data_IF_782040833076
#
_entry.id   IF_782040833076
#
_cell.length_a   1.000
_cell.length_b   1.000
_cell.length_c   1.000
_cell.angle_alpha   90.00
_cell.angle_beta   90.00
_cell.angle_gamma   90.00
#
_symmetry.space_group_name_H-M   'P 1'
#
loop_
_entity.id
_entity.type
_entity.pdbx_description
1 polymer ?
#
# COMPACT_ATOMS: atom_id res chain seq x y z
N UNK A 1 13.53 -17.68 12.40
CA UNK A 1 14.50 -16.54 12.63
C UNK A 1 15.08 -15.38 11.50
N UNK A 2 15.52 -15.76 10.41
CA UNK A 2 15.94 -14.86 9.16
C UNK A 2 15.47 -14.48 8.59
N UNK A 3 13.73 -15.12 8.31
CA UNK A 3 12.51 -14.23 8.19
C UNK A 3 11.89 -13.31 8.85
N UNK A 4 11.53 -13.38 9.97
CA UNK A 4 10.98 -13.01 11.26
C UNK A 4 12.44 -11.24 11.03
N UNK A 5 13.52 -11.27 11.35
CA UNK A 5 14.06 -10.65 11.18
C UNK A 5 14.07 -9.43 9.46
N UNK A 6 13.96 -10.39 8.50
CA UNK A 6 13.56 -9.69 7.36
C UNK A 6 12.22 -9.15 7.17
N UNK A 7 11.22 -9.73 8.14
CA UNK A 7 9.74 -9.40 7.80
C UNK A 7 10.10 -7.57 9.00
N UNK A 8 11.13 -7.81 9.85
CA UNK A 8 10.61 -6.21 10.83
C UNK A 8 12.05 -5.07 10.14
N UNK A 9 12.93 -5.37 9.79
CA UNK A 9 14.08 -4.33 9.26
C UNK A 9 14.92 -5.09 7.81
N UNK A 10 13.92 -5.72 7.06
CA UNK A 10 15.40 -5.96 5.77
C UNK A 10 15.80 -5.14 5.20
N UNK A 11 15.16 -3.88 4.81
CA UNK A 11 15.59 -2.36 3.94
C UNK A 11 16.66 -2.19 4.32
N UNK A 12 16.62 -1.67 5.65
CA UNK A 12 17.37 -0.75 6.37
C UNK A 12 18.60 -1.87 7.22
N UNK A 13 18.56 -3.18 7.12
CA UNK A 13 19.43 -4.02 7.72
C UNK A 13 20.51 -4.29 6.39
N UNK A 14 19.78 -3.84 5.08
CA UNK A 14 20.65 -4.58 4.14
C UNK A 14 21.60 -3.65 3.85
N UNK A 15 21.09 -2.31 4.15
CA UNK A 15 21.79 -0.85 3.53
C UNK A 15 22.57 -0.28 5.18
N UNK A 16 22.59 -1.29 5.75
CA UNK A 16 23.39 -0.75 6.86
C UNK A 16 24.87 -1.72 7.11
N UNK A 17 24.51 -3.43 6.87
CA UNK A 17 25.10 -4.50 6.50
C UNK A 17 26.61 -3.96 5.11
N UNK A 18 26.15 -2.70 4.49
CA UNK A 18 27.61 -2.06 3.41
C UNK A 18 28.29 -1.13 4.61
N UNK A 19 27.75 -0.51 5.55
CA UNK A 19 28.03 0.49 6.50
C UNK A 19 29.37 -0.33 7.34
N UNK A 20 28.52 -1.55 7.69
CA UNK A 20 29.40 -2.41 8.91
C UNK A 20 28.58 -3.89 8.53
N UNK A 21 30.04 -4.22 7.90
CA UNK A 21 29.98 -5.67 7.32
C UNK A 21 29.78 -6.46 8.94
N UNK A 22 29.05 -7.57 8.79
CA UNK A 22 29.37 -8.78 9.52
C UNK A 22 27.38 -8.43 10.71
N UNK A 23 27.27 -6.97 10.26
CA UNK A 23 26.19 -6.40 11.48
C UNK A 23 24.79 -7.76 11.30
N UNK A 24 24.46 -8.06 10.22
CA UNK A 24 23.07 -8.81 9.79
C UNK A 24 23.78 -9.94 10.97
N UNK A 25 24.79 -10.47 10.63
CA UNK A 25 25.14 -11.52 11.54
C UNK A 25 24.95 -11.81 12.70
N UNK A 26 25.56 -10.58 13.53
CA UNK A 26 25.38 -9.90 14.90
C UNK A 26 24.34 -10.04 15.63
N UNK A 27 23.20 -9.25 14.66
CA UNK A 27 22.15 -9.33 14.54
C UNK A 27 21.16 -10.24 14.99
N UNK A 28 21.19 -11.11 14.02
CA UNK A 28 20.74 -12.47 13.78
C UNK A 28 21.23 -13.23 15.11
N UNK A 29 22.67 -13.45 15.68
CA UNK A 29 23.31 -14.36 16.83
C UNK A 29 22.60 -13.54 18.38
N UNK A 30 22.23 -11.93 18.15
CA UNK A 30 21.68 -11.19 19.27
C UNK A 30 19.97 -11.64 19.58
N UNK A 31 19.46 -11.75 18.56
CA UNK A 31 17.80 -12.16 18.21
C UNK A 31 17.75 -14.04 18.62
N UNK A 32 18.65 -14.50 18.13
CA UNK A 32 18.41 -16.07 18.53
C UNK A 32 18.72 -16.01 20.06
N UNK A 33 19.30 -15.75 20.90
CA UNK A 33 19.39 -15.34 22.38
C UNK A 33 18.33 -14.89 23.00
N UNK A 34 17.51 -14.17 23.01
CA UNK A 34 16.54 -13.55 23.08
C UNK A 34 15.53 -13.93 22.90
N UNK A 35 14.91 -14.13 21.44
CA UNK A 35 13.56 -14.87 21.24
C UNK A 35 13.06 -16.22 21.65
N UNK A 36 13.94 -16.39 21.53
CA UNK A 36 13.82 -18.34 22.64
C UNK A 36 13.58 -18.48 23.79
N UNK A 37 13.52 -17.37 24.80
CA UNK A 37 13.77 -17.04 25.91
C UNK A 37 12.41 -17.08 26.09
N UNK A 38 11.49 -18.36 27.98
CA UNK A 38 10.39 -18.49 28.11
C UNK A 38 9.76 -17.31 27.92
N UNK A 39 10.49 -15.98 28.90
CA UNK A 39 9.62 -14.72 28.92
C UNK A 39 9.51 -14.18 27.61
N UNK A 40 10.13 -14.10 26.51
CA UNK A 40 9.51 -13.40 25.25
C UNK A 40 8.80 -14.55 24.83
N UNK A 41 8.39 -15.52 25.05
CA UNK A 41 7.68 -16.22 24.38
C UNK A 41 6.06 -16.08 24.79
N UNK A 42 6.34 -16.08 26.58
CA UNK A 42 5.06 -16.01 26.82
C UNK A 42 4.23 -14.36 26.68
N UNK A 43 5.04 -13.58 26.83
CA UNK A 43 4.93 -11.80 26.26
C UNK A 43 3.89 -12.01 25.25
N UNK A 44 4.66 -12.47 24.23
CA UNK A 44 4.18 -12.45 22.57
C UNK A 44 2.62 -12.96 22.80
N UNK A 45 3.30 -14.39 23.61
CA UNK A 45 1.74 -15.49 23.27
C UNK A 45 0.61 -14.34 23.93
N UNK A 46 0.93 -13.60 25.17
CA UNK A 46 -0.25 -12.75 25.89
C UNK A 46 -0.77 -11.47 24.83
N UNK A 47 0.13 -11.19 24.39
CA UNK A 47 0.34 -9.54 23.32
C UNK A 47 -0.66 -10.52 22.06
N UNK A 48 -0.93 -11.61 21.81
CA UNK A 48 -1.27 -12.31 20.49
C UNK A 48 -3.10 -12.13 21.10
N UNK A 49 -2.82 -12.70 22.12
CA UNK A 49 -4.43 -13.21 23.06
C UNK A 49 -4.77 -11.61 23.13
N UNK A 50 -4.09 -10.71 23.59
CA UNK A 50 -4.85 -9.14 23.89
C UNK A 50 -5.20 -8.45 22.53
N UNK A 51 -4.82 -8.19 21.65
CA UNK A 51 -4.72 -7.73 20.48
C UNK A 51 -5.19 -8.67 19.23
N UNK A 52 -6.20 -9.69 19.70
CA UNK A 52 -6.45 -10.83 18.31
C UNK A 52 -7.16 -9.78 16.99
N UNK A 53 -7.00 -9.87 16.11
CA UNK A 53 -7.77 -9.80 15.28
C UNK A 53 -8.99 -10.70 15.32
N UNK A 54 -10.61 -10.42 13.68
CA UNK A 54 -11.42 -10.55 14.19
C UNK A 54 -11.57 -12.06 13.40
N UNK A 55 -10.35 -11.96 12.62
CA UNK A 55 -9.83 -13.20 11.56
C UNK A 55 -8.76 -14.21 12.18
N UNK A 56 -8.74 -14.91 12.47
CA UNK A 56 -8.28 -15.74 13.69
C UNK A 56 -7.02 -16.49 12.89
N UNK A 57 -6.66 -16.47 11.49
CA UNK A 57 -5.81 -16.06 10.45
C UNK A 57 -4.42 -15.42 10.77
N UNK A 58 -5.29 -14.18 10.74
CA UNK A 58 -4.23 -13.19 10.60
C UNK A 58 -3.48 -12.67 12.06
N UNK A 59 -2.65 -12.28 11.87
CA UNK A 59 -1.74 -11.75 12.76
C UNK A 59 -2.46 -10.64 13.12
N UNK A 60 -2.54 -10.09 14.20
CA UNK A 60 -3.10 -8.87 15.07
C UNK A 60 -1.93 -7.86 14.57
N UNK A 61 -2.66 -6.89 13.57
CA UNK A 61 -2.13 -5.07 13.44
C UNK A 61 -1.28 -4.56 14.77
N UNK A 62 -0.50 -5.41 15.18
CA UNK A 62 0.32 -4.41 16.79
C UNK A 62 1.71 -4.96 16.48
N UNK A 63 2.45 -3.78 17.28
CA UNK A 63 4.63 -4.55 17.66
C UNK A 63 4.07 -5.38 19.01
N UNK A 64 4.78 -6.43 18.35
CA UNK A 64 4.73 -7.58 19.36
C UNK A 64 6.11 -7.54 20.05
N UNK A 65 5.98 -8.50 20.93
CA UNK A 65 7.48 -8.76 21.97
C UNK A 65 8.56 -9.26 21.18
N UNK A 66 8.37 -9.54 20.13
CA UNK A 66 9.74 -10.10 18.99
C UNK A 66 9.97 -9.06 18.27
N UNK A 67 8.81 -8.31 17.48
CA UNK A 67 9.19 -7.14 16.94
C UNK A 67 9.99 -6.03 17.57
N UNK A 68 9.61 -5.61 18.94
CA UNK A 68 10.31 -5.38 20.21
C UNK A 68 12.12 -6.02 20.34
N UNK A 69 11.82 -7.01 20.48
CA UNK A 69 12.99 -7.71 20.40
C UNK A 69 13.89 -7.83 19.62
N UNK A 70 13.59 -7.46 18.25
CA UNK A 70 14.25 -7.55 17.49
C UNK A 70 15.07 -5.45 17.16
N UNK A 71 14.02 -4.99 16.94
CA UNK A 71 14.11 -3.33 17.08
C UNK A 71 15.58 -3.51 18.31
N UNK A 72 15.31 -4.18 19.50
CA UNK A 72 16.67 -3.60 20.42
C UNK A 72 17.77 -4.75 20.35
N UNK A 73 17.81 -5.86 19.15
CA UNK A 73 18.54 -6.63 19.37
C UNK A 73 20.02 -5.68 18.18
N UNK A 74 18.77 -4.85 17.09
CA UNK A 74 19.20 -4.23 16.42
C UNK A 74 20.54 -3.25 16.65
N UNK A 75 19.48 -2.21 17.74
CA UNK A 75 20.19 -0.98 18.40
C UNK A 75 21.24 -1.56 19.13
N UNK A 76 21.03 -2.64 19.80
CA UNK A 76 22.33 -2.46 20.91
C UNK A 76 23.77 -2.99 19.76
N UNK A 77 23.49 -4.09 19.03
CA UNK A 77 24.55 -4.57 17.91
C UNK A 77 25.56 -3.36 17.19
N UNK A 78 24.33 -2.46 16.69
CA UNK A 78 24.71 -0.77 16.15
C UNK A 78 25.32 -0.10 17.32
N UNK A 79 25.14 -0.17 18.46
CA UNK A 79 25.92 0.73 19.35
C UNK A 79 27.27 0.01 19.28
N UNK A 80 27.43 -1.48 19.30
CA UNK A 80 29.26 -1.45 19.08
C UNK A 80 30.00 -1.92 18.23
N UNK A 81 29.22 -1.25 17.03
CA UNK A 81 29.73 -1.48 15.72
C UNK A 81 31.26 -0.82 15.84
N UNK A 82 31.07 0.69 16.36
CA UNK A 82 32.62 1.16 16.37
C UNK A 82 33.34 0.57 17.37
N UNK A 83 33.34 -0.20 18.61
CA UNK A 83 34.26 -0.96 19.22
C UNK A 83 34.86 -2.21 18.57
N UNK A 84 33.92 -3.00 17.85
CA UNK A 84 34.32 -3.92 17.02
C UNK A 84 35.28 -3.51 15.68
N UNK A 85 34.75 -1.93 15.18
CA UNK A 85 35.49 -1.22 14.07
C UNK A 85 37.35 -1.31 14.54
N UNK A 86 37.29 -0.71 15.63
CA UNK A 86 38.32 0.00 16.13
C UNK A 86 39.39 -1.78 16.65
N UNK A 87 38.81 -2.87 17.07
CA UNK A 87 39.44 -4.26 17.23
C UNK A 87 39.79 -4.25 16.25
N UNK A 88 39.47 -4.62 14.90
CA UNK A 88 39.75 -5.20 13.65
C UNK A 88 40.74 -4.30 13.04
N UNK A 89 41.28 -3.01 13.88
CA UNK A 89 42.00 -1.87 13.11
C UNK A 89 41.28 -1.14 11.77
N UNK A 90 40.08 -1.00 11.71
CA UNK A 90 39.66 -0.53 10.59
C UNK A 90 38.61 0.69 11.43
N UNK A 91 39.61 1.38 11.57
CA UNK A 91 38.89 2.68 12.66
C UNK A 91 38.81 3.80 11.07
N UNK A 92 37.61 4.58 11.70
CA UNK A 92 37.00 5.83 10.88
C UNK A 92 37.60 7.19 10.96
N UNK A 93 38.19 7.81 9.99
CA UNK A 93 38.37 8.79 10.32
C UNK A 93 37.46 10.27 10.68
N UNK A 94 36.56 10.03 10.21
CA UNK A 94 35.05 10.40 11.65
C UNK A 94 33.93 9.54 11.55
N UNK A 95 34.22 9.14 13.34
CA UNK A 95 33.22 8.71 14.08
C UNK A 95 32.03 9.02 14.02
N UNK A 96 31.88 10.26 14.21
CA UNK A 96 30.97 10.86 14.61
C UNK A 96 29.72 11.09 13.15
N UNK A 97 30.39 11.25 12.40
CA UNK A 97 29.65 11.39 10.84
C UNK A 97 29.07 9.34 10.12
N UNK A 98 30.11 8.99 10.78
CA UNK A 98 30.05 7.05 10.43
C UNK A 98 28.65 6.67 11.55
N UNK A 99 28.92 7.18 12.73
CA UNK A 99 27.65 6.45 13.26
C UNK A 99 26.38 7.15 13.19
N UNK A 100 26.47 8.65 13.00
CA UNK A 100 25.31 9.32 12.71
C UNK A 100 24.61 8.86 11.23
N UNK A 101 25.38 8.00 9.77
CA UNK A 101 25.46 7.29 8.66
C UNK A 101 24.31 6.15 9.05
N UNK A 102 24.86 5.53 10.09
CA UNK A 102 25.14 4.06 10.14
C UNK A 102 23.12 4.28 11.17
N UNK A 103 22.96 5.54 12.55
CA UNK A 103 21.59 5.69 12.66
C UNK A 103 20.70 5.82 11.72
N UNK A 104 21.12 6.84 11.10
CA UNK A 104 20.30 7.36 9.71
C UNK A 104 20.01 5.93 9.22
N UNK A 105 20.67 5.26 8.74
CA UNK A 105 20.30 3.98 7.99
C UNK A 105 18.95 3.22 8.54
N UNK A 106 19.27 2.67 10.04
CA UNK A 106 19.08 1.66 10.68
C UNK A 106 17.37 2.11 11.38
N UNK A 107 17.08 3.73 11.27
CA UNK A 107 15.88 4.41 11.29
C UNK A 107 14.63 3.96 10.68
N UNK A 108 13.76 3.36 11.63
CA UNK A 108 12.44 3.20 10.53
C UNK A 108 11.92 4.64 10.07
N UNK A 109 11.69 4.78 9.31
CA UNK A 109 11.19 5.84 8.86
C UNK A 109 9.32 5.98 8.78
N UNK A 110 8.62 6.78 9.52
CA UNK A 110 7.53 6.76 9.67
C UNK A 110 6.76 7.42 8.69
N UNK A 111 7.40 8.07 7.72
CA UNK A 111 6.83 9.30 6.80
C UNK A 111 5.45 8.60 5.69
N UNK A 112 5.80 7.40 5.37
CA UNK A 112 4.62 6.47 4.40
C UNK A 112 3.54 6.24 5.32
N UNK A 113 3.43 5.62 6.32
CA UNK A 113 3.18 5.92 7.08
C UNK A 113 1.95 6.71 7.39
N UNK A 114 2.20 7.54 8.38
CA UNK A 114 2.36 9.30 8.37
C UNK A 114 1.07 9.48 7.27
N UNK A 115 1.67 9.76 6.14
CA UNK A 115 1.21 10.15 4.99
C UNK A 115 -0.24 9.50 4.27
N UNK A 116 -0.37 7.86 4.71
CA UNK A 116 -1.44 7.33 4.61
C UNK A 116 -2.33 7.62 5.82
N UNK A 117 -2.37 8.09 6.88
CA UNK A 117 -3.37 8.43 8.01
C UNK A 117 -3.62 10.04 7.83
N UNK A 118 -2.53 10.70 7.17
CA UNK A 118 -3.41 11.80 6.58
C UNK A 118 -4.21 11.53 5.54
N UNK A 119 -3.52 10.92 4.92
CA UNK A 119 -4.68 10.90 3.42
C UNK A 119 -6.39 10.16 3.91
N UNK A 120 -6.52 10.07 5.26
CA UNK A 120 -7.45 9.07 5.50
C UNK A 120 -9.26 10.30 5.71
N UNK A 121 -9.74 9.58 4.66
CA UNK A 121 -11.11 10.10 4.10
C UNK A 121 -12.17 9.61 4.55
N UNK A 122 -13.77 9.68 4.92
CA UNK A 122 -14.50 9.06 4.76
C UNK A 122 -14.68 8.60 3.65
N UNK A 123 -15.30 7.17 4.15
CA UNK A 123 -15.97 6.66 2.71
C UNK A 123 -16.62 6.98 2.02
N UNK A 124 -15.85 7.32 0.51
CA UNK A 124 -16.88 8.02 -0.84
C UNK A 124 -18.54 6.98 -0.97
N UNK A 125 -19.42 7.68 -1.33
CA UNK A 125 -20.57 7.28 -2.34
C UNK A 125 -20.07 5.98 -3.15
N UNK A 126 -19.52 5.13 -2.75
CA UNK A 126 -19.57 4.19 -3.88
C UNK A 126 -19.82 3.10 -3.72
N UNK A 127 -20.45 1.75 -4.91
CA UNK A 127 -21.51 1.06 -4.59
C UNK A 127 -20.21 -0.01 -4.18
N UNK A 128 -20.77 -0.74 -2.63
CA UNK A 128 -20.56 -1.88 -1.95
C UNK A 128 -20.00 -2.66 -2.98
N UNK A 129 -18.57 -3.45 -2.82
CA UNK A 129 -18.37 -4.81 -3.15
C UNK A 129 -19.45 -5.71 -2.84
N UNK A 130 -19.65 -6.56 -3.85
CA UNK A 130 -20.61 -7.08 -3.85
C UNK A 130 -20.37 -8.54 -2.54
N UNK A 131 -21.79 -8.98 -1.62
CA UNK A 131 -21.38 -9.99 -1.23
C UNK A 131 -21.53 -11.33 -1.39
N UNK A 132 -21.37 -12.13 -0.64
CA UNK A 132 -21.61 -13.71 -0.88
C UNK A 132 -23.02 -13.95 -0.75
N UNK A 133 -24.09 -13.05 -0.57
CA UNK A 133 -25.51 -13.18 -0.85
C UNK A 133 -25.81 -12.94 -2.21
N UNK A 134 -25.26 -11.92 -2.70
CA UNK A 134 -25.65 -10.83 -3.74
C UNK A 134 -25.66 -12.00 -4.65
N UNK A 135 -26.42 -11.81 -5.73
CA UNK A 135 -26.60 -13.07 -6.93
C UNK A 135 -26.06 -12.67 -7.93
N UNK A 136 -25.03 -13.91 -8.44
CA UNK A 136 -23.79 -13.74 -9.68
C UNK A 136 -25.23 -13.46 -10.53
N UNK A 137 -24.96 -12.78 -11.75
CA UNK A 137 -25.81 -12.61 -13.38
C UNK A 137 -25.10 -14.35 -13.58
N UNK A 138 -26.52 -14.58 -13.62
CA UNK A 138 -26.04 -16.16 -13.80
C UNK A 138 -25.36 -16.88 -15.15
N UNK A 139 -24.46 -16.36 -15.43
CA UNK A 139 -23.65 -16.72 -16.59
C UNK A 139 -21.64 -17.32 -16.02
N UNK A 140 -21.78 -17.08 -14.19
CA UNK A 140 -20.27 -16.62 -14.55
C UNK A 140 -19.77 -18.43 -13.51
N UNK A 141 -18.77 -18.87 -14.12
CA UNK A 141 -18.29 -20.00 -14.02
C UNK A 141 -17.45 -19.54 -12.78
N UNK A 142 -18.36 -21.20 -11.96
CA UNK A 142 -17.87 -21.19 -10.43
C UNK A 142 -16.53 -22.12 -10.69
N UNK A 143 -15.43 -21.69 -10.33
CA UNK A 143 -13.91 -22.34 -10.54
C UNK A 143 -12.98 -20.82 -10.90
N UNK A 144 -12.16 -20.27 -9.69
CA UNK A 144 -10.72 -19.58 -10.53
C UNK A 144 -11.17 -17.95 -10.09
N UNK A 145 -10.60 -17.37 -10.10
CA UNK A 145 -10.41 -15.60 -9.65
C UNK A 145 -10.60 -14.98 -11.14
N UNK A 146 -12.16 -14.83 -10.84
CA UNK A 146 -13.39 -14.00 -12.24
C UNK A 146 -12.56 -12.94 -11.95
N UNK A 147 -12.21 -11.79 -12.92
CA UNK A 147 -12.24 -10.07 -13.06
C UNK A 147 -13.81 -10.00 -14.12
N UNK A 148 -14.61 -9.57 -13.70
CA UNK A 148 -15.74 -9.28 -14.30
C UNK A 148 -16.16 -7.43 -14.70
N UNK A 149 -15.97 -6.96 -16.24
CA UNK A 149 -16.65 -5.92 -16.07
C UNK A 149 -17.77 -5.42 -15.52
N UNK A 150 -18.75 -5.03 -14.80
CA UNK A 150 -20.04 -4.64 -14.93
C UNK A 150 -20.56 -3.45 -15.16
N UNK A 151 -19.28 -2.26 -15.55
CA UNK A 151 -20.24 -0.97 -15.49
C UNK A 151 -19.13 -0.47 -16.53
N UNK A 152 -19.44 0.16 -17.70
CA UNK A 152 -18.47 1.40 -18.30
C UNK A 152 -19.58 2.70 -18.71
N UNK A 153 -18.78 3.51 -18.66
CA UNK A 153 -19.09 4.92 -18.46
C UNK A 153 -18.06 5.72 -18.77
N UNK A 154 -18.50 7.31 -19.43
CA UNK A 154 -17.63 8.37 -20.14
C UNK A 154 -17.43 9.18 -18.80
N UNK A 155 -15.86 9.28 -19.26
CA UNK A 155 -14.63 10.04 -18.08
C UNK A 155 -15.45 11.38 -17.66
N UNK A 156 -16.65 11.89 -18.06
CA UNK A 156 -17.53 13.24 -17.69
C UNK A 156 -18.72 12.56 -16.67
N UNK A 157 -18.84 11.48 -16.60
CA UNK A 157 -19.51 10.86 -15.67
C UNK A 157 -18.23 10.53 -14.20
N UNK A 158 -17.63 10.78 -14.12
CA UNK A 158 -16.82 10.49 -12.43
C UNK A 158 -17.26 11.30 -11.69
N UNK A 159 -17.49 10.26 -10.39
CA UNK A 159 -18.12 10.35 -9.25
C UNK A 159 -17.73 11.46 -8.76
N UNK A 160 -18.52 12.69 -8.20
CA UNK A 160 -18.09 14.25 -7.07
C UNK A 160 -17.72 13.33 -5.70
N UNK A 161 -16.77 13.57 -5.39
CA UNK A 161 -15.89 13.69 -3.97
C UNK A 161 -16.85 14.37 -2.77
N UNK A 162 -17.23 13.52 -1.99
CA UNK A 162 -18.40 14.31 -1.17
C UNK A 162 -17.37 15.04 0.01
N UNK A 163 -17.32 15.92 0.71
CA UNK A 163 -16.34 16.38 1.42
C UNK A 163 -16.43 17.64 1.33
N UNK A 164 -16.02 18.60 3.02
CA UNK A 164 -15.40 20.14 3.37
C UNK A 164 -14.36 20.68 2.33
N UNK A 165 -13.24 19.63 2.52
CA UNK A 165 -12.13 19.92 2.21
C UNK A 165 -11.67 20.28 1.46
N UNK A 166 -12.14 19.19 -0.19
CA UNK A 166 -12.13 19.26 -1.35
C UNK A 166 -13.46 19.49 -2.25
N UNK A 167 -13.77 20.51 -2.09
CA UNK A 167 -15.54 20.70 -2.66
C UNK A 167 -14.98 20.70 -4.43
N UNK A 168 -16.16 20.01 -5.41
CA UNK A 168 -16.14 19.56 -6.32
C UNK A 168 -14.84 18.67 -7.15
N UNK A 169 -14.01 17.81 -6.68
CA UNK A 169 -13.27 16.93 -6.65
C UNK A 169 -13.32 15.84 -7.33
N UNK A 170 -13.18 15.18 -8.34
CA UNK A 170 -13.47 14.20 -8.86
C UNK A 170 -12.76 12.69 -8.27
N UNK A 171 -13.38 11.80 -8.04
CA UNK A 171 -12.94 10.48 -8.22
C UNK A 171 -12.59 10.17 -9.59
N UNK A 172 -11.36 10.33 -9.47
CA UNK A 172 -10.80 9.56 -10.76
C UNK A 172 -10.85 7.75 -10.93
N UNK A 173 -10.27 7.33 -10.00
CA UNK A 173 -10.43 5.67 -9.76
C UNK A 173 -10.65 5.38 -8.47
N UNK A 174 -10.77 4.06 -8.12
CA UNK A 174 -10.89 4.04 -6.81
C UNK A 174 -10.59 2.14 -6.67
N UNK A 175 -10.02 1.50 -5.64
CA UNK A 175 -10.25 0.07 -5.32
C UNK A 175 -10.33 0.39 -4.38
N UNK A 176 -11.93 -1.08 -3.92
CA UNK A 176 -11.76 -1.10 -2.39
C UNK A 176 -11.73 -2.93 -2.20
N UNK A 177 -11.37 -3.39 -1.10
CA UNK A 177 -11.29 -4.81 -0.81
C UNK A 177 -12.40 -4.79 0.22
N UNK A 178 -13.17 -5.98 0.10
CA UNK A 178 -14.11 -6.43 1.26
C UNK A 178 -14.03 -7.64 1.58
N UNK A 179 -13.51 -8.05 2.37
CA UNK A 179 -13.45 -9.65 3.47
C UNK A 179 -14.72 -10.03 4.21
N UNK A 180 -15.08 -11.27 4.04
CA UNK A 180 -16.02 -11.79 4.62
C UNK A 180 -15.20 -13.11 5.60
N UNK A 181 -15.94 -12.98 6.85
CA UNK A 181 -15.98 -14.24 7.94
C UNK A 181 -16.62 -15.25 7.01
N UNK A 182 -15.50 -16.49 7.06
CA UNK A 182 -16.78 -18.19 7.57
C UNK A 182 -17.44 -18.19 8.46
N UNK A 183 -18.17 -18.72 8.80
CA UNK A 183 -18.57 -18.23 9.90
C UNK A 183 -18.64 -19.65 10.65
N UNK A 184 -17.87 -20.80 9.67
CA UNK A 184 -17.20 -22.30 10.13
C UNK A 184 -16.24 -21.81 11.08
N UNK A 185 -15.11 -21.15 9.98
CA UNK A 185 -13.94 -20.96 9.89
C UNK A 185 -13.39 -19.99 11.15
N UNK A 186 -14.21 -18.74 11.29
CA UNK A 186 -13.72 -17.60 11.59
C UNK A 186 -12.60 -16.61 10.90
N UNK A 187 -12.19 -17.59 9.43
CA UNK A 187 -11.01 -17.10 9.49
C UNK A 187 -11.61 -15.96 7.39
N UNK A 188 -11.01 -15.63 6.77
CA UNK A 188 -11.51 -14.84 5.83
C UNK A 188 -11.57 -16.12 4.95
N UNK A 189 -13.28 -16.84 4.32
CA UNK A 189 -13.47 -17.14 3.35
C UNK A 189 -13.90 -16.54 2.04
N UNK A 190 -14.32 -15.06 2.29
CA UNK A 190 -14.15 -14.62 0.81
C UNK A 190 -13.53 -13.07 0.85
N UNK A 191 -12.58 -13.27 -0.23
CA UNK A 191 -12.47 -11.35 -0.58
C UNK A 191 -13.23 -11.16 -1.74
N UNK A 192 -13.58 -10.09 -2.04
CA UNK A 192 -14.05 -9.29 -3.09
C UNK A 192 -13.36 -7.99 -3.35
N UNK A 193 -12.65 -7.64 -4.38
CA UNK A 193 -12.19 -6.76 -4.61
C UNK A 193 -12.90 -5.88 -6.05
N UNK A 194 -13.45 -4.59 -5.85
CA UNK A 194 -13.55 -4.09 -6.83
C UNK A 194 -12.90 -2.86 -6.85
N UNK A 195 -12.87 -2.18 -8.46
CA UNK A 195 -12.25 -1.44 -9.40
C UNK A 195 -12.93 -0.35 -9.93
N UNK A 196 -12.95 0.85 -10.04
CA UNK A 196 -13.30 1.40 -10.62
C UNK A 196 -11.79 2.67 -11.31
N UNK A 197 -11.95 2.88 -12.76
CA UNK A 197 -11.00 3.36 -13.52
C UNK A 197 -10.63 3.87 -14.83
N UNK A 198 -9.98 5.09 -15.09
CA UNK A 198 -10.20 5.11 -16.56
C UNK A 198 -9.36 4.54 -17.06
N UNK A 199 -9.36 4.39 -18.50
CA UNK A 199 -9.02 4.01 -19.96
C UNK A 199 -8.93 4.82 -21.10
N UNK A 200 -8.22 4.92 -21.58
CA UNK A 200 -8.30 5.72 -22.78
C UNK A 200 -9.16 4.51 -23.82
N UNK A 201 -9.77 4.70 -25.22
CA UNK A 201 -10.13 3.84 -25.50
C UNK A 201 -9.61 3.13 -26.22
N UNK A 202 -9.14 1.60 -26.42
CA UNK A 202 -8.25 0.92 -27.70
C UNK A 202 -9.48 0.66 -28.43
N UNK A 203 -8.87 -0.10 -29.66
CA UNK A 203 -9.28 -0.92 -31.18
C UNK A 203 -9.17 -2.45 -30.67
N UNK A 204 -8.34 -2.51 -29.50
CA UNK A 204 -8.25 -4.08 -29.57
C UNK A 204 -8.46 -4.48 -27.64
N UNK A 205 -8.82 -5.94 -28.12
CA UNK A 205 -9.59 -6.59 -27.04
C UNK A 205 -10.92 -6.48 -26.31
N UNK A 206 -11.86 -6.50 -26.26
CA UNK A 206 -13.39 -6.68 -25.62
C UNK A 206 -13.40 -8.21 -25.01
N UNK A 207 -12.15 -9.10 -24.97
CA UNK A 207 -12.23 -10.25 -24.36
C UNK A 207 -11.09 -10.84 -23.74
N UNK A 208 -9.94 -9.98 -23.67
CA UNK A 208 -9.16 -10.80 -22.40
C UNK A 208 -9.15 -10.21 -20.53
N UNK A 209 -9.02 -11.72 -20.33
CA UNK A 209 -9.33 -11.73 -19.09
C UNK A 209 -9.09 -10.92 -17.90
N UNK A 210 -8.25 -10.05 -18.28
CA UNK A 210 -7.00 -9.14 -17.04
C UNK A 210 -7.85 -7.71 -16.83
N UNK A 211 -8.19 -7.39 -15.94
CA UNK A 211 -8.83 -6.15 -15.84
C UNK A 211 -8.19 -4.69 -16.72
N UNK A 212 -8.15 -4.09 -17.19
CA UNK A 212 -7.26 -2.98 -18.15
C UNK A 212 -6.63 -2.37 -17.17
N UNK A 213 -6.08 -2.51 -16.05
CA UNK A 213 -6.66 -1.63 -14.97
C UNK A 213 -5.14 -1.72 -14.02
N UNK A 214 -4.56 -2.55 -14.12
CA UNK A 214 -3.79 -3.11 -13.29
C UNK A 214 -2.19 -3.00 -13.47
N UNK A 215 -1.47 -2.15 -14.20
CA UNK A 215 -0.21 -2.28 -14.05
C UNK A 215 0.73 -2.12 -12.78
N UNK A 216 1.58 -3.14 -12.83
CA UNK A 216 2.18 -3.08 -11.06
C UNK A 216 2.30 -1.22 -11.26
N UNK A 217 1.92 -0.90 -9.80
CA UNK A 217 2.11 0.70 -9.61
C UNK A 217 3.28 0.48 -8.75
N UNK A 218 4.13 1.93 -8.58
CA UNK A 218 5.10 2.05 -7.81
C UNK A 218 4.86 3.54 -7.32
N UNK A 219 4.50 3.12 -5.36
CA UNK A 219 4.26 4.20 -4.44
C UNK A 219 5.15 5.34 -4.62
N UNK A 220 6.24 5.12 -5.16
CA UNK A 220 7.28 6.46 -5.37
C UNK A 220 7.01 7.34 -6.52
N UNK A 221 5.99 7.16 -7.02
CA UNK A 221 5.61 7.82 -8.18
C UNK A 221 4.93 8.90 -8.00
N UNK A 222 4.22 9.30 -6.66
CA UNK A 222 4.00 10.30 -5.85
C UNK A 222 4.82 11.25 -5.19
N UNK A 223 6.48 10.84 -5.04
CA UNK A 223 7.21 11.19 -4.96
C UNK A 223 8.35 11.84 -5.70
N UNK A 224 9.26 10.97 -6.49
CA UNK A 224 9.63 11.13 -7.41
C UNK A 224 9.18 12.01 -8.56
N UNK A 225 10.34 13.19 -8.71
CA UNK A 225 10.36 14.11 -9.38
C UNK A 225 10.15 13.48 -11.07
N UNK A 226 9.69 14.07 -11.80
CA UNK A 226 9.40 13.63 -13.09
C UNK A 226 10.89 14.00 -13.74
N UNK A 227 11.66 12.82 -14.60
CA UNK A 227 12.70 12.97 -15.58
C UNK A 227 12.47 13.14 -16.66
N UNK A 228 12.51 12.93 -17.79
CA UNK A 228 12.55 12.81 -19.07
C UNK A 228 11.15 12.75 -19.36
N UNK A 229 10.30 14.05 -19.85
CA UNK A 229 8.47 13.69 -20.22
C UNK A 229 8.88 12.63 -21.02
N UNK A 230 8.20 11.28 -20.94
CA UNK A 230 7.18 10.92 -22.04
C UNK A 230 6.10 12.18 -23.10
N UNK A 231 5.89 11.58 -24.18
CA UNK A 231 5.23 12.65 -24.89
C UNK A 231 3.73 13.40 -24.19
N UNK A 232 3.47 14.14 -24.62
CA UNK A 232 2.06 14.84 -23.13
C UNK A 232 0.59 14.11 -23.57
N UNK A 233 0.74 13.41 -24.99
CA UNK A 233 -0.29 12.58 -25.26
C UNK A 233 -0.50 11.15 -24.76
N UNK A 234 -1.56 10.99 -24.78
CA UNK A 234 -2.07 10.08 -24.25
C UNK A 234 -2.46 8.77 -25.13
N UNK A 235 -1.80 7.64 -25.57
CA UNK A 235 -2.08 7.00 -26.98
C UNK A 235 -3.20 6.07 -26.30
N UNK A 236 -4.05 4.97 -27.37
CA UNK A 236 -4.93 4.32 -26.71
C UNK A 236 -4.66 3.11 -26.09
N UNK A 237 -5.65 2.79 -25.34
CA UNK A 237 -5.03 1.47 -24.22
C UNK A 237 -4.00 1.76 -23.23
N UNK A 238 -4.09 3.32 -23.21
CA UNK A 238 -2.85 3.46 -21.94
C UNK A 238 -3.50 3.25 -20.71
N UNK A 239 -2.72 2.88 -19.79
CA UNK A 239 -3.73 3.30 -18.21
C UNK A 239 -2.68 4.48 -17.52
N UNK A 240 -3.70 5.10 -16.92
CA UNK A 240 -3.62 6.36 -16.66
C UNK A 240 -3.09 6.30 -14.85
N UNK A 241 -3.30 4.77 -13.97
CA UNK A 241 -3.16 4.60 -13.17
C UNK A 241 -2.49 2.95 -12.88
N UNK A 242 -1.78 2.89 -11.83
CA UNK A 242 -1.34 1.55 -11.33
C UNK A 242 -1.90 1.35 -10.25
N UNK A 243 -1.61 -0.13 -9.75
CA UNK A 243 -1.82 -0.17 -8.54
C UNK A 243 -0.52 -0.89 -7.82
N UNK A 244 0.12 -0.91 -6.92
CA UNK A 244 1.04 -0.99 -5.83
C UNK A 244 0.73 -1.56 -4.72
N UNK A 245 0.95 -3.28 -5.16
CA UNK A 245 0.54 -4.81 -4.01
C UNK A 245 1.56 -4.65 -3.26
N UNK A 246 2.80 -4.53 -3.91
CA UNK A 246 4.14 -4.64 -2.86
C UNK A 246 4.43 -3.87 -2.15
N UNK A 247 3.91 -2.73 -2.00
CA UNK A 247 4.28 -1.50 -1.43
C UNK A 247 5.44 -1.22 -1.09
N UNK A 248 6.58 -2.03 -2.48
CA UNK A 248 7.93 -1.43 -1.78
C UNK A 248 8.90 -0.24 -1.39
N UNK A 249 8.15 0.72 -1.88
CA UNK A 249 8.47 1.85 -1.50
C UNK A 249 8.15 2.35 -0.08
N UNK A 250 7.00 1.49 0.90
CA UNK A 250 7.00 1.78 1.79
C UNK A 250 8.55 0.71 3.49
N UNK A 251 9.03 0.09 2.25
CA UNK A 251 10.32 -0.78 3.04
C UNK A 251 9.66 -1.69 4.37
N UNK A 252 10.55 -1.17 5.05
CA UNK A 252 10.17 -2.46 6.28
C UNK A 252 9.04 -1.74 6.54
N UNK A 253 8.03 -0.82 6.61
CA UNK A 253 6.82 -0.57 6.91
C UNK A 253 5.87 -0.85 6.03
N UNK A 254 5.84 -1.60 5.01
CA UNK A 254 4.99 -2.08 3.72
C UNK A 254 4.23 -3.37 4.65
N UNK A 255 4.53 -3.70 5.91
CA UNK A 255 3.80 -4.47 6.81
C UNK A 255 3.27 -3.94 7.81
N UNK A 256 3.84 -2.62 8.37
CA UNK A 256 3.91 -1.80 9.16
C UNK A 256 2.25 -1.33 9.53
N UNK A 257 2.09 -1.13 10.71
CA UNK A 257 0.67 -0.82 11.57
C UNK A 257 -0.32 0.44 10.40
N UNK A 258 -1.25 0.08 9.98
CA UNK A 258 -2.22 0.91 9.17
C UNK A 258 -1.81 0.67 8.02
N UNK A 259 -0.63 0.37 7.14
CA UNK A 259 -0.93 0.66 6.06
C UNK A 259 -1.75 -0.49 5.41
N UNK A 260 -2.83 0.26 4.12
CA UNK A 260 -3.48 -0.36 3.41
C UNK A 260 -2.32 -1.90 2.71
N UNK A 261 -3.04 -2.89 2.27
CA UNK A 261 -2.38 -3.71 1.26
C UNK A 261 -2.07 -3.27 -0.20
N UNK A 262 -2.81 -2.55 -0.43
CA UNK A 262 -2.08 -1.56 -2.04
C UNK A 262 -2.67 -0.45 -1.67
N UNK A 263 -2.05 0.72 -2.95
CA UNK A 263 -2.27 1.83 -3.35
C UNK A 263 -2.18 2.15 -4.49
N UNK A 264 -3.35 3.56 -4.84
CA UNK A 264 -3.17 3.26 -6.41
C UNK A 264 -1.98 4.76 -6.72
N UNK A 265 -1.61 4.33 -8.13
CA UNK A 265 -0.33 5.29 -8.00
C UNK A 265 -0.25 5.78 -9.86
N UNK A 266 -0.15 6.78 -9.83
CA UNK A 266 -0.47 7.95 -10.89
C UNK A 266 0.39 7.27 -11.61
N UNK A 267 0.33 7.21 -13.72
CA UNK A 267 1.35 6.88 -14.26
C UNK A 267 2.19 8.14 -14.87
N UNK A 268 3.40 8.21 -15.14
CA UNK A 268 4.67 8.96 -15.54
C UNK A 268 3.51 9.65 -17.08
N UNK A 269 2.84 9.04 -17.71
CA UNK A 269 2.22 9.85 -18.89
C UNK A 269 0.86 10.10 -17.85
N UNK A 270 0.10 10.12 -17.09
CA UNK A 270 -0.90 10.84 -16.61
C UNK A 270 0.01 12.11 -15.76
N UNK A 271 1.12 11.73 -15.35
CA UNK A 271 1.77 13.28 -14.58
C UNK A 271 2.02 13.99 -15.69
N UNK A 272 2.88 13.59 -16.58
CA UNK A 272 2.95 14.18 -17.80
C UNK A 272 2.15 14.89 -18.51
N UNK A 273 1.20 14.35 -18.64
CA UNK A 273 -0.48 15.47 -19.73
C UNK A 273 -0.50 15.95 -18.52
N UNK A 274 -1.06 16.50 -17.55
CA UNK A 274 -1.40 17.05 -16.55
C UNK A 274 0.03 18.23 -16.01
N UNK A 275 1.53 17.77 -16.70
CA UNK A 275 2.07 18.32 -16.15
C UNK A 275 2.40 18.48 -14.26
N UNK A 276 2.52 17.58 -13.69
CA UNK A 276 2.00 17.48 -12.29
C UNK A 276 3.89 17.26 -11.92
N UNK A 277 3.90 17.50 -10.79
CA UNK A 277 4.93 17.65 -9.89
C UNK A 277 4.61 16.90 -8.34
N UNK A 278 5.86 16.67 -7.73
CA UNK A 278 5.24 15.81 -6.10
C UNK A 278 5.48 17.31 -5.58
N UNK A 279 4.39 17.11 -4.44
CA UNK A 279 3.45 18.04 -3.35
C UNK A 279 3.91 17.68 -2.44
N UNK A 280 3.03 17.94 -1.28
CA UNK A 280 2.77 17.16 -0.04
C UNK A 280 2.95 15.69 -0.21
N UNK A 281 2.87 14.54 0.61
CA UNK A 281 3.33 13.30 0.85
C UNK A 281 1.53 12.84 0.22
N UNK A 282 1.69 11.52 -0.58
CA UNK A 282 0.48 11.25 -1.64
C UNK A 282 -0.37 12.33 -2.63
N UNK A 283 0.28 13.55 -2.23
CA UNK A 283 -0.46 14.66 -3.59
C UNK A 283 0.24 15.17 -4.49
N UNK A 284 0.15 15.33 -6.22
CA UNK A 284 0.86 16.02 -6.87
C UNK A 284 0.02 17.38 -7.20
N UNK A 285 1.00 18.34 -7.11
CA UNK A 285 0.50 19.66 -7.58
C UNK A 285 0.72 20.07 -8.95
N UNK A 286 -0.35 21.12 -9.63
CA UNK A 286 0.32 21.71 -11.10
C UNK A 286 0.48 23.01 -10.38
N UNK A 287 0.57 24.25 -11.58
CA UNK A 287 0.96 25.58 -11.22
C UNK A 287 -0.12 26.16 -10.41
N UNK A 288 -1.28 25.94 -10.15
CA UNK A 288 -2.59 26.37 -9.74
C UNK A 288 -2.75 25.90 -8.53
N UNK A 289 -1.61 24.80 -7.88
CA UNK A 289 -1.71 24.52 -6.63
C UNK A 289 -1.71 22.58 -6.39
N UNK A 290 -2.63 21.98 -5.73
CA UNK A 290 -2.98 20.76 -5.48
C UNK A 290 -3.78 20.16 -6.45
N UNK A 291 -3.59 19.24 -7.11
CA UNK A 291 -3.94 18.61 -8.75
C UNK A 291 -4.81 17.48 -8.97
N UNK A 292 -3.92 16.26 -7.83
CA UNK A 292 -4.34 15.11 -7.82
C UNK A 292 -4.09 14.96 -6.06
N UNK A 293 -4.58 13.74 -6.03
CA UNK A 293 -4.20 13.51 -4.28
C UNK A 293 -4.79 12.10 -3.73
N UNK A 294 -3.93 10.98 -3.33
CA UNK A 294 -4.85 9.66 -2.95
C UNK A 294 -5.35 10.01 -1.70
N UNK A 295 -6.59 9.16 -1.67
CA UNK A 295 -7.28 9.32 -0.10
C UNK A 295 -7.22 7.53 0.14
N UNK A 296 -7.34 7.38 1.12
CA UNK A 296 -8.14 6.40 1.50
C UNK A 296 -8.82 6.13 2.85
N UNK A 297 -9.93 4.96 2.90
CA UNK A 297 -10.55 5.00 4.07
C UNK A 297 -10.44 3.42 4.41
N UNK A 298 -11.01 3.39 5.95
CA UNK A 298 -11.02 1.88 6.22
C UNK A 298 -13.03 1.79 6.96
N UNK A 299 -13.67 1.11 6.88
CA UNK A 299 -14.77 0.90 7.41
C UNK A 299 -15.33 -0.22 7.70
N UNK A 300 -16.92 -0.70 8.54
CA UNK A 300 -16.97 -1.72 8.55
C UNK A 300 -16.13 -2.58 9.35
N UNK A 301 -15.86 -1.72 10.36
CA UNK A 301 -15.16 -2.19 11.71
C UNK A 301 -16.01 -3.61 12.52
N UNK A 302 -15.44 -4.73 12.02
CA UNK A 302 -16.37 -5.42 13.19
C UNK A 302 -16.10 -5.38 15.02
N UNK A 303 -16.62 -5.41 15.43
CA UNK A 303 -16.57 -5.27 17.39
C UNK A 303 -16.57 -5.92 17.72
N UNK A 304 -15.90 -6.72 19.07
CA UNK A 304 -15.71 -7.40 20.00
C UNK A 304 -15.21 -6.80 21.11
N UNK A 305 -15.99 -7.26 22.34
CA UNK A 305 -15.51 -7.19 23.73
C UNK A 305 -14.00 -7.83 23.77
N UNK A 306 -13.75 -8.77 22.89
CA UNK A 306 -12.39 -9.40 23.47
C UNK A 306 -11.19 -9.35 22.62
N UNK A 307 -11.22 -8.58 20.91
CA UNK A 307 -10.82 -8.13 19.83
C UNK A 307 -10.46 -7.07 19.53
N UNK A 308 -9.66 -6.72 18.85
CA UNK A 308 -9.50 -5.40 18.62
C UNK A 308 -10.40 -4.85 17.39
N UNK A 309 -11.12 -4.02 16.92
CA UNK A 309 -11.72 -3.60 15.72
C UNK A 309 -10.79 -3.80 14.77
N UNK A 310 -11.49 -4.78 13.88
CA UNK A 310 -11.01 -4.84 12.52
C UNK A 310 -11.66 -4.15 11.25
N UNK A 311 -11.06 -3.33 10.17
CA UNK A 311 -12.14 -2.96 9.45
C UNK A 311 -11.99 -4.28 8.11
N UNK A 312 -13.78 -4.68 8.13
CA UNK A 312 -13.60 -5.81 7.13
C UNK A 312 -13.84 -4.80 5.29
N UNK A 313 -13.54 -3.67 5.30
CA UNK A 313 -13.88 -2.88 4.33
C UNK A 313 -12.79 -2.13 4.20
N UNK A 314 -11.43 -2.05 3.28
CA UNK A 314 -10.44 -0.81 3.02
C UNK A 314 -10.84 -0.76 1.55
N UNK A 315 -10.26 1.00 0.82
CA UNK A 315 -9.69 1.06 0.13
C UNK A 315 -9.11 2.33 -0.37
N UNK A 316 -8.84 2.75 -1.30
CA UNK A 316 -8.57 3.88 -1.93
C UNK A 316 -8.86 4.43 -3.07
N UNK A 317 -8.66 5.71 -3.29
CA UNK A 317 -9.04 6.94 -4.83
C UNK A 317 -8.31 7.79 -4.84
N UNK A 318 -7.90 8.13 -6.29
CA UNK A 318 -6.94 8.63 -6.56
C UNK A 318 -8.15 10.21 -6.61
N UNK A 319 -8.32 11.18 -6.05
CA UNK A 319 -8.71 12.26 -6.52
C UNK A 319 -8.01 13.47 -7.38
N UNK A 320 -9.11 13.93 -8.24
CA UNK A 320 -8.45 14.76 -9.16
C UNK A 320 -9.43 16.40 -9.39
N UNK A 321 -8.34 17.27 -9.03
CA UNK A 321 -9.30 18.66 -9.54
C UNK A 321 -10.04 19.02 -10.89
N UNK A 322 -11.27 19.37 -10.43
CA UNK A 322 -12.60 19.45 -12.04
C UNK A 322 -11.75 20.16 -12.96
N UNK A 323 -10.89 21.20 -13.19
CA UNK A 323 -10.53 21.46 -14.34
C UNK A 323 -9.45 20.70 -14.96
N UNK A 324 -9.16 19.56 -14.45
CA UNK A 324 -7.76 18.70 -15.42
C UNK A 324 -8.73 17.67 -15.86
N UNK A 325 -9.97 17.00 -15.94
CA UNK A 325 -10.66 16.56 -16.43
C UNK A 325 -10.63 16.43 -17.98
N UNK A 326 -11.27 18.10 -18.49
CA UNK A 326 -10.86 18.17 -19.68
C UNK A 326 -9.75 18.42 -20.20
N UNK A 327 -8.51 18.90 -19.76
CA UNK A 327 -7.52 18.52 -19.81
C UNK A 327 -6.81 17.68 -20.20
N UNK A 328 -7.28 16.42 -19.24
CA UNK A 328 -7.31 15.01 -19.57
C UNK A 328 -7.97 14.30 -21.04
N UNK A 329 -9.21 14.88 -21.17
CA UNK A 329 -9.68 14.21 -22.00
C UNK A 329 -9.27 15.33 -23.62
N UNK A 330 -8.51 16.39 -23.67
CA UNK A 330 -7.98 16.84 -24.73
C UNK A 330 -6.42 16.22 -24.63
N UNK A 331 -5.85 15.66 -23.70
CA UNK A 331 -4.41 15.07 -24.32
C UNK A 331 -4.49 13.83 -24.74
N UNK A 332 -5.84 13.43 -24.40
CA UNK A 332 -6.28 11.48 -24.82
C UNK A 332 -6.28 11.80 -26.45
N UNK A 333 -5.92 10.19 -27.24
CA UNK A 333 -5.62 10.28 -28.81
C UNK A 333 -7.29 9.74 -29.00
N UNK A 334 -7.93 9.63 -27.99
CA UNK A 334 -9.46 8.38 -28.06
C UNK A 334 -9.87 8.99 -26.70
N UNK A 335 -11.32 8.72 -26.92
CA UNK A 335 -11.92 8.98 -25.88
C UNK A 335 -11.55 8.07 -24.31
N UNK A 336 -12.27 8.87 -23.13
CA UNK A 336 -11.71 8.16 -21.95
C UNK A 336 -12.60 7.59 -21.30
N UNK A 337 -12.71 6.85 -21.18
CA UNK A 337 -13.84 5.84 -20.18
C UNK A 337 -13.74 5.25 -18.70
N UNK A 338 -14.48 5.52 -18.03
CA UNK A 338 -14.48 5.08 -16.34
C UNK A 338 -14.77 3.61 -16.91
N UNK A 339 -14.67 2.01 -16.25
CA UNK A 339 -14.80 1.06 -16.66
C UNK A 339 -14.50 0.77 -14.88
N UNK A 340 -15.99 -0.36 -14.02
CA UNK A 340 -15.77 -0.69 -12.93
C UNK A 340 -15.99 -2.44 -13.31
N UNK A 341 -14.96 -2.56 -12.67
CA UNK A 341 -14.76 -4.37 -12.39
C UNK A 341 -14.74 -4.78 -11.13
N UNK A 342 -14.81 -6.40 -10.98
CA UNK A 342 -15.45 -6.86 -9.73
C UNK A 342 -14.35 -8.07 -9.78
N UNK A 343 -13.36 -8.33 -8.68
CA UNK A 343 -12.85 -9.60 -8.80
C UNK A 343 -13.23 -10.03 -7.57
N UNK A 344 -13.57 -11.30 -7.47
CA UNK A 344 -13.84 -12.36 -6.43
C UNK A 344 -12.15 -13.27 -6.02
N UNK A 345 -11.53 -13.33 -5.07
CA UNK A 345 -10.45 -13.86 -4.52
C UNK A 345 -11.06 -14.85 -3.61
N UNK A 346 -10.92 -16.32 -3.66
CA UNK A 346 -11.26 -17.16 -2.27
C UNK A 346 -9.66 -17.48 -2.10
N UNK A 347 -9.60 -17.76 -0.62
CA UNK A 347 -8.03 -18.25 0.23
C UNK A 347 -7.66 -18.98 -0.81
N UNK A 348 -6.03 -19.22 -0.84
CA UNK A 348 -5.21 -20.31 -0.92
C UNK A 348 -5.53 -20.94 -0.40
N UNK A 349 -5.72 -22.36 -0.56
CA UNK A 349 -5.96 -23.92 0.40
C UNK A 349 -4.39 -24.42 0.55
#
# INVERSE_FOLDING_TARGET
>A
MKGMVAEVARARLSEAEQLQPGLIRAVLAKVRREVDTERTIERNKAQRRANRSADESEMPDAYLAIDETIEEAIHRVAAGSRAHRVSQGLGVSDPAIWEDQLATVLTDDPRIPLAFEEARWPRPDLPLPPGPDDPSDQGTPAAGTTAETISTRPLARAATLIGRALPSWHILASVEERRFLSPETRTTGLTVVTFSGPEVTGTRNQQGSAPPFLLNGDLEEWTRPLGQYPDADIPPGTPLLGLDRAMTAAADAAQGLGLPGFALTPTPRLRAALRLRPGAPLTLDDDHGPALRLICWRTEHERSAYRLPWPRTTGCAVVIRPDLLDVLSQQASAPIVIRDVVMRLEPES
#
